data_IF_926572229645
#
_entry.id   IF_926572229645
#
_cell.length_a   1.000
_cell.length_b   1.000
_cell.length_c   1.000
_cell.angle_alpha   90.00
_cell.angle_beta   90.00
_cell.angle_gamma   90.00
#
_symmetry.space_group_name_H-M   'P 1'
#
loop_
_entity.id
_entity.type
_entity.pdbx_description
1 polymer ?
#
# COMPACT_ATOMS: atom_id res chain seq x y z
N UNK A 1 23.66 -19.13 3.79
CA UNK A 1 23.43 -17.96 4.50
C UNK A 1 22.79 -16.87 3.50
N UNK A 2 21.64 -16.39 3.64
CA UNK A 2 21.28 -15.27 2.62
C UNK A 2 21.45 -14.08 3.86
N UNK A 3 22.49 -13.19 3.50
CA UNK A 3 22.24 -11.59 4.69
C UNK A 3 21.29 -11.31 4.76
N UNK A 4 20.87 -10.68 6.06
CA UNK A 4 19.60 -10.02 5.94
C UNK A 4 19.53 -9.08 5.34
N UNK A 5 19.28 -8.20 3.96
CA UNK A 5 19.11 -7.22 3.77
C UNK A 5 18.86 -5.80 4.83
N UNK A 6 19.78 -4.83 5.40
CA UNK A 6 19.24 -4.18 5.97
C UNK A 6 18.95 -3.49 5.42
N UNK A 7 16.92 -3.07 6.32
CA UNK A 7 15.98 -2.57 6.00
C UNK A 7 16.31 -0.97 5.59
N UNK A 8 16.68 -0.53 6.60
CA UNK A 8 16.74 1.11 6.53
C UNK A 8 17.35 1.21 5.43
N UNK A 9 18.56 0.80 5.03
CA UNK A 9 19.57 0.78 3.52
C UNK A 9 18.59 0.46 2.28
N UNK A 10 18.00 -0.35 2.34
CA UNK A 10 16.82 -0.83 1.53
C UNK A 10 16.37 0.48 0.81
N UNK A 11 15.33 0.77 2.00
CA UNK A 11 14.51 1.56 2.15
C UNK A 11 15.13 3.30 1.49
N UNK A 12 16.06 3.50 1.71
CA UNK A 12 17.27 4.72 1.17
C UNK A 12 17.23 4.51 0.15
N UNK A 13 17.66 3.61 -0.26
CA UNK A 13 18.05 3.31 -1.82
C UNK A 13 16.85 3.30 -2.71
N UNK A 14 15.52 2.74 -2.24
CA UNK A 14 14.44 2.86 -2.87
C UNK A 14 13.59 4.05 -2.89
N UNK A 15 13.98 4.76 -1.68
CA UNK A 15 13.45 6.43 -2.09
C UNK A 15 14.12 6.83 -2.70
N UNK A 16 15.92 7.02 -3.39
CA UNK A 16 16.45 7.62 -4.00
C UNK A 16 15.94 7.23 -5.51
N UNK A 17 14.99 5.79 -5.88
CA UNK A 17 15.06 5.99 -7.36
C UNK A 17 13.59 6.63 -7.67
N UNK A 18 12.92 7.10 -6.85
CA UNK A 18 11.67 8.02 -6.59
C UNK A 18 11.83 9.41 -7.06
N UNK A 19 11.44 9.67 -8.44
CA UNK A 19 11.03 11.01 -8.94
C UNK A 19 10.10 11.61 -7.67
N UNK A 20 10.58 13.40 -8.24
CA UNK A 20 9.58 14.42 -8.02
C UNK A 20 8.40 14.98 -8.68
N UNK A 21 7.14 14.65 -8.66
CA UNK A 21 6.62 14.96 -9.43
C UNK A 21 5.63 14.36 -10.34
N UNK A 22 4.34 13.92 -10.65
CA UNK A 22 3.69 12.84 -11.17
C UNK A 22 4.36 12.11 -12.58
N UNK A 23 5.20 13.18 -13.19
CA UNK A 23 5.74 13.12 -14.46
C UNK A 23 6.98 12.45 -14.77
N UNK A 24 7.22 12.00 -13.10
CA UNK A 24 8.59 11.39 -12.99
C UNK A 24 8.50 10.11 -12.21
N UNK A 25 7.20 9.54 -12.44
CA UNK A 25 7.02 8.34 -12.13
C UNK A 25 7.18 7.02 -12.21
N UNK A 26 7.75 6.51 -11.47
CA UNK A 26 8.62 5.14 -11.48
C UNK A 26 7.85 3.78 -11.42
N UNK A 27 7.83 2.88 -12.18
CA UNK A 27 7.14 1.33 -12.02
C UNK A 27 7.88 0.48 -10.72
N UNK A 28 7.25 -0.45 -10.56
CA UNK A 28 7.94 -0.98 -9.34
C UNK A 28 8.90 -2.04 -10.13
N UNK A 29 8.35 -2.58 -11.62
CA UNK A 29 9.56 -3.15 -12.34
C UNK A 29 10.87 -2.48 -12.91
N UNK A 30 10.85 -1.17 -13.08
CA UNK A 30 12.14 -0.03 -12.94
C UNK A 30 12.93 0.02 -12.14
N UNK A 31 12.41 -0.14 -10.46
CA UNK A 31 12.80 0.16 -9.09
C UNK A 31 13.66 -1.48 -9.04
N UNK A 32 13.19 -3.06 -9.15
CA UNK A 32 13.81 -3.95 -9.32
C UNK A 32 15.01 -3.91 -10.39
N UNK A 33 14.62 -2.93 -11.23
CA UNK A 33 15.89 -3.44 -12.43
C UNK A 33 17.01 -2.46 -12.02
N UNK A 34 16.64 -1.22 -11.39
CA UNK A 34 17.53 -0.63 -10.97
C UNK A 34 18.57 -0.64 -9.57
N UNK A 35 17.87 -1.51 -8.43
CA UNK A 35 18.31 -1.51 -7.21
C UNK A 35 18.89 -3.19 -7.27
N UNK A 36 18.16 -4.06 -8.34
CA UNK A 36 18.33 -5.31 -8.16
C UNK A 36 17.72 -6.27 -7.07
N UNK A 37 16.81 -5.35 -6.45
CA UNK A 37 15.97 -5.92 -5.05
C UNK A 37 14.96 -6.72 -5.68
N UNK A 38 14.16 -7.46 -5.02
CA UNK A 38 13.34 -8.58 -4.88
C UNK A 38 11.79 -7.92 -5.04
N UNK A 39 10.91 -7.80 -5.75
CA UNK A 39 10.05 -6.81 -5.66
C UNK A 39 9.27 -6.60 -4.56
N UNK A 40 9.16 -7.99 -3.58
CA UNK A 40 8.27 -8.11 -2.16
C UNK A 40 9.27 -7.29 -1.37
N UNK A 41 10.59 -6.78 -0.97
CA UNK A 41 11.06 -6.07 -0.78
C UNK A 41 10.95 -4.63 -0.80
N UNK A 42 10.43 -3.98 -2.18
CA UNK A 42 10.56 -2.81 -2.67
C UNK A 42 9.26 -2.78 -2.22
N UNK A 43 7.99 -3.83 -2.32
CA UNK A 43 6.45 -3.25 -2.05
C UNK A 43 6.72 -2.98 -0.55
N UNK A 44 7.53 -4.03 0.53
CA UNK A 44 7.34 -3.27 1.34
C UNK A 44 8.16 -1.91 2.13
N UNK A 45 9.28 -1.59 1.57
CA UNK A 45 10.19 -0.42 1.44
C UNK A 45 9.03 0.46 1.11
N UNK A 46 8.63 0.75 0.08
CA UNK A 46 7.21 1.65 -0.65
C UNK A 46 6.46 1.97 0.81
N UNK A 47 5.62 0.82 1.50
CA UNK A 47 4.28 0.44 2.12
C UNK A 47 5.05 1.42 3.68
N UNK A 48 6.49 1.26 4.06
CA UNK A 48 6.70 1.95 5.29
C UNK A 48 7.32 3.36 5.03
N UNK A 49 8.07 3.85 3.93
CA UNK A 49 8.15 5.34 3.49
C UNK A 49 7.43 6.30 3.13
N UNK A 50 5.62 5.54 3.00
CA UNK A 50 4.84 6.03 2.46
C UNK A 50 4.32 6.45 3.95
N UNK A 51 4.56 6.15 5.28
CA UNK A 51 3.95 6.77 7.04
C UNK A 51 5.07 8.05 6.99
N UNK A 52 5.58 8.29 5.95
CA UNK A 52 6.50 9.71 6.27
C UNK A 52 6.61 10.89 5.57
N UNK A 53 6.82 10.16 4.39
CA UNK A 53 7.02 10.78 2.79
C UNK A 53 5.64 11.04 2.08
N UNK A 54 5.25 11.65 1.20
CA UNK A 54 4.05 12.50 0.84
C UNK A 54 4.63 11.20 -0.79
N UNK A 55 4.79 9.40 -0.54
CA UNK A 55 4.62 8.89 -2.20
C UNK A 55 3.49 8.38 -2.44
N UNK A 56 3.12 8.69 -3.83
CA UNK A 56 1.98 8.58 -4.28
C UNK A 56 2.17 7.58 -5.27
N UNK A 57 0.57 6.71 -5.90
CA UNK A 57 1.01 5.89 -6.88
C UNK A 57 -0.18 6.56 -8.06
N UNK A 58 0.56 6.56 -9.22
CA UNK A 58 -0.08 7.53 -10.15
C UNK A 58 -1.40 6.58 -10.73
N UNK A 59 -2.81 7.29 -10.56
CA UNK A 59 -3.90 5.98 -11.06
C UNK A 59 -3.73 5.84 -12.35
N UNK A 60 -2.92 6.13 -13.44
CA UNK A 60 -3.03 5.89 -15.07
C UNK A 60 -1.84 4.31 -14.72
N UNK A 61 -1.18 4.05 -13.84
CA UNK A 61 -0.56 2.61 -13.37
C UNK A 61 1.19 3.41 -13.86
N UNK A 62 1.35 4.26 -14.07
CA UNK A 62 3.00 4.59 -14.40
C UNK A 62 3.54 4.37 -13.19
N UNK A 63 3.38 4.63 -11.61
CA UNK A 63 4.00 3.86 -10.76
C UNK A 63 4.30 4.73 -9.63
N UNK A 64 5.06 4.82 -8.77
CA UNK A 64 5.17 5.57 -8.07
C UNK A 64 5.94 6.75 -8.12
N UNK A 65 5.72 8.26 -7.55
CA UNK A 65 6.65 9.49 -7.36
C UNK A 65 6.58 10.06 -5.92
N UNK A 66 7.03 11.31 -5.69
CA UNK A 66 6.62 11.79 -4.18
C UNK A 66 6.35 12.72 -4.86
N UNK A 67 5.01 13.84 -4.16
CA UNK A 67 4.65 14.63 -4.21
C UNK A 67 5.26 16.15 -4.33
N UNK A 68 4.83 16.97 -5.06
CA UNK A 68 5.45 18.00 -5.04
C UNK A 68 5.11 19.09 -3.91
N UNK A 69 5.49 19.57 -2.71
CA UNK A 69 5.02 20.61 -2.23
C UNK A 69 4.09 21.86 -2.49
N UNK A 70 3.92 22.27 -4.03
CA UNK A 70 2.96 23.02 -4.68
C UNK A 70 1.37 22.93 -5.13
N UNK A 71 0.95 23.18 -5.28
CA UNK A 71 -0.39 23.82 -5.08
C UNK A 71 -0.97 22.19 -5.73
N UNK A 72 -0.02 22.21 -6.83
CA UNK A 72 -0.78 20.60 -8.04
C UNK A 72 0.07 19.40 -6.90
N UNK A 73 0.96 19.31 -6.38
CA UNK A 73 1.17 18.11 -5.66
C UNK A 73 0.53 18.37 -4.05
N UNK A 74 -0.28 19.45 -3.82
CA UNK A 74 -1.30 19.36 -2.59
C UNK A 74 -2.34 18.42 -3.05
N UNK A 75 -2.60 18.93 -4.25
CA UNK A 75 -3.83 18.46 -5.01
C UNK A 75 -4.06 17.05 -5.04
N UNK A 76 -3.22 16.45 -6.08
CA UNK A 76 -2.54 15.22 -5.98
C UNK A 76 -3.22 14.33 -4.60
N UNK A 77 -2.31 15.03 -3.98
CA UNK A 77 -2.22 14.24 -2.35
C UNK A 77 -3.51 13.70 -1.74
N UNK A 78 -4.48 15.09 -2.06
CA UNK A 78 -6.07 15.00 -1.50
C UNK A 78 -6.65 14.15 -2.17
N UNK A 79 -5.97 14.26 -3.73
CA UNK A 79 -7.20 13.06 -4.68
C UNK A 79 -6.96 11.87 -3.79
N UNK A 80 -5.82 11.42 -3.71
CA UNK A 80 -5.07 10.10 -3.60
C UNK A 80 -5.41 9.52 -2.44
N UNK A 81 -5.46 10.47 -1.16
CA UNK A 81 -5.83 10.28 0.41
C UNK A 81 -7.81 9.76 0.10
N UNK A 82 -8.04 10.43 -0.36
CA UNK A 82 -9.53 10.72 -1.15
C UNK A 82 -9.58 9.20 -1.52
N UNK A 83 -8.97 8.62 -2.53
CA UNK A 83 -9.22 7.70 -3.16
C UNK A 83 -8.93 6.19 -2.39
N UNK A 84 -7.53 6.41 -1.55
CA UNK A 84 -7.69 5.21 -0.90
C UNK A 84 -8.73 5.00 0.31
N UNK A 85 -9.17 5.96 0.89
CA UNK A 85 -10.19 6.26 1.84
C UNK A 85 -11.53 5.55 1.40
N UNK A 86 -11.73 5.77 0.08
CA UNK A 86 -12.76 4.82 -0.72
C UNK A 86 -12.49 3.31 -1.30
N UNK A 87 -11.27 3.30 -1.25
CA UNK A 87 -10.93 1.37 -1.35
C UNK A 87 -10.71 0.68 -0.28
N UNK A 88 -10.45 1.51 1.04
CA UNK A 88 -10.85 1.13 2.58
C UNK A 88 -12.40 0.79 2.63
N UNK A 89 -13.06 1.51 2.15
CA UNK A 89 -14.38 1.32 2.19
C UNK A 89 -15.09 0.26 1.36
N UNK A 90 -14.85 -0.08 0.01
CA UNK A 90 -14.47 -0.56 -0.59
C UNK A 90 -14.32 -2.34 0.18
N UNK A 91 -12.76 -2.45 0.33
CA UNK A 91 -12.35 -3.97 0.95
C UNK A 91 -13.40 -4.16 2.46
N UNK A 92 -14.00 -3.49 2.92
CA UNK A 92 -14.52 -3.48 4.29
C UNK A 92 -16.00 -4.49 3.87
N UNK A 93 -16.24 -3.61 2.62
CA UNK A 93 -18.00 -4.15 2.07
C UNK A 93 -17.41 -5.07 1.40
N UNK A 94 -16.61 -5.48 0.72
CA UNK A 94 -16.75 -6.62 0.24
C UNK A 94 -16.24 -8.01 1.67
N UNK A 95 -15.64 -7.86 2.70
CA UNK A 95 -15.89 -8.60 3.74
C UNK A 95 -17.20 -8.76 4.06
N UNK A 96 -18.70 -8.83 3.77
CA UNK A 96 -20.11 -8.31 4.65
C UNK A 96 -20.53 -10.08 3.76
N UNK A 97 -19.82 -10.32 3.38
CA UNK A 97 -20.14 -11.94 2.78
C UNK A 97 -19.45 -13.22 4.04
N UNK A 98 -18.25 -12.65 3.73
CA UNK A 98 -17.79 -13.65 5.39
C UNK A 98 -17.79 -13.31 6.89
N UNK A 99 -18.19 -12.07 6.95
CA UNK A 99 -18.69 -11.57 8.08
C UNK A 99 -20.25 -12.72 8.52
N UNK A 100 -21.61 -12.42 7.41
CA UNK A 100 -22.25 -12.86 7.96
C UNK A 100 -22.56 -14.89 7.91
N UNK A 101 -21.41 -15.04 7.44
CA UNK A 101 -21.18 -16.65 7.72
C UNK A 101 -20.07 -16.89 8.90
N UNK A 102 -19.45 -16.15 9.90
CA UNK A 102 -19.11 -16.18 10.95
C UNK A 102 -19.98 -16.18 11.94
N UNK A 103 -20.85 -14.63 11.48
CA UNK A 103 -21.60 -14.76 12.84
C UNK A 103 -22.69 -15.92 12.59
N UNK A 104 -23.22 -16.26 11.72
CA UNK A 104 -24.31 -17.43 11.45
C UNK A 104 -23.78 -18.89 11.99
N UNK A 105 -22.45 -19.20 12.04
CA UNK A 105 -21.82 -20.16 12.53
C UNK A 105 -21.71 -19.98 13.69
N UNK A 106 -21.21 -18.57 14.72
CA UNK A 106 -21.18 -18.49 16.01
C UNK A 106 -22.35 -18.55 17.09
N UNK A 107 -23.50 -18.52 16.08
CA UNK A 107 -24.43 -18.24 16.71
C UNK A 107 -25.52 -19.66 16.79
N UNK A 108 -24.98 -21.25 16.17
CA UNK A 108 -25.41 -21.63 16.06
C UNK A 108 -24.55 -22.61 17.27
N UNK A 109 -23.37 -22.45 17.12
CA UNK A 109 -22.48 -22.45 18.57
C UNK A 109 -22.92 -22.86 19.74
N UNK A 110 -23.67 -20.99 19.89
CA UNK A 110 -24.13 -20.79 20.93
C UNK A 110 -25.98 -21.31 21.35
N UNK A 111 -26.07 -21.41 20.32
CA UNK A 111 -27.34 -21.82 20.88
C UNK A 111 -27.49 -23.79 20.68
N UNK A 112 -26.76 -24.72 20.27
CA UNK A 112 -26.21 -25.93 21.10
C UNK A 112 -25.92 -25.67 22.65
N UNK A 113 -24.93 -24.88 23.02
CA UNK A 113 -24.31 -24.95 24.58
C UNK A 113 -25.75 -24.72 25.03
N UNK A 114 -27.09 -24.08 24.92
CA UNK A 114 -27.96 -24.09 25.98
C UNK A 114 -28.77 -24.98 26.07
N UNK A 115 -28.83 -25.92 24.99
CA UNK A 115 -30.00 -26.63 25.14
C UNK A 115 -29.65 -28.54 25.62
N UNK A 116 -27.74 -28.03 26.44
CA UNK A 116 -27.68 -29.45 26.99
C UNK A 116 -27.57 -29.63 28.26
#
# INVERSE_FOLDING_TARGET
MKEKVDMNLAMLIVYNTLGVGKENAVSRRQIVESTGYPDRLIRECIERLREEDPILSATDGSGYYIATEDAQGVTEAVEWVTGQNRRAKSIRKSCSGAQKLISRVQQMEMGECKNG
#
